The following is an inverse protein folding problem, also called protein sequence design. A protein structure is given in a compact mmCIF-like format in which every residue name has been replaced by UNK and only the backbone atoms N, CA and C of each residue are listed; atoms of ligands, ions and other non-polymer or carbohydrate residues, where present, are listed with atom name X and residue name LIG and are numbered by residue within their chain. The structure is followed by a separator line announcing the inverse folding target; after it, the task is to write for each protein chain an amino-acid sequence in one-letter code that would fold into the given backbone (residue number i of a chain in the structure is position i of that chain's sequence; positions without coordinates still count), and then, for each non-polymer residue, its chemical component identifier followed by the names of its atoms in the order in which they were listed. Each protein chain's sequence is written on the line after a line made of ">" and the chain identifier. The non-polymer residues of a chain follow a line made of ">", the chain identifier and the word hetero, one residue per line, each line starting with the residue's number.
data_IF_336116034961
#
_entry.id   IF_336116034961
#
_cell.length_a   1.000
_cell.length_b   1.000
_cell.length_c   1.000
_cell.angle_alpha   90.00
_cell.angle_beta   90.00
_cell.angle_gamma   90.00
#
_symmetry.space_group_name_H-M   'P 1'
#
loop_
_entity.id
_entity.type
_entity.pdbx_description
1 polymer ?
#
# COMPACT_ATOMS: atom_id res chain seq x y z
N UNK A 1 12.81 -19.63 -34.42
CA UNK A 1 13.09 -19.43 -36.09
C UNK A 1 12.64 -17.55 -35.63
N UNK A 2 13.48 -17.22 -36.02
CA UNK A 2 13.30 -15.44 -35.95
C UNK A 2 13.49 -14.99 -37.16
N UNK A 3 12.83 -13.67 -37.66
CA UNK A 3 13.96 -12.95 -38.44
C UNK A 3 14.31 -11.54 -38.14
N UNK A 4 15.31 -11.25 -38.13
CA UNK A 4 15.53 -9.96 -37.98
C UNK A 4 16.12 -9.60 -39.30
N UNK A 5 15.55 -8.09 -39.45
CA UNK A 5 16.18 -7.34 -40.75
C UNK A 5 16.04 -5.99 -41.07
N UNK A 6 17.08 -5.12 -40.47
CA UNK A 6 17.34 -3.64 -40.27
C UNK A 6 18.09 -3.60 -41.74
N UNK A 7 17.53 -2.48 -42.96
CA UNK A 7 18.70 -1.90 -43.52
C UNK A 7 18.12 -0.40 -43.85
N UNK A 8 18.73 1.11 -43.20
CA UNK A 8 19.58 1.85 -43.40
C UNK A 8 18.93 2.95 -44.56
N UNK A 9 19.09 4.41 -43.50
CA UNK A 9 19.23 5.24 -43.70
C UNK A 9 19.25 6.67 -45.54
N UNK A 10 18.77 6.93 -45.35
CA UNK A 10 19.15 8.67 -45.96
C UNK A 10 18.84 9.46 -45.11
N UNK A 11 19.94 10.48 -45.11
CA UNK A 11 20.25 11.41 -44.72
C UNK A 11 19.77 13.26 -45.65
N UNK A 12 19.11 13.76 -44.93
CA UNK A 12 19.04 15.34 -45.23
C UNK A 12 19.34 16.21 -43.96
N UNK A 13 20.80 17.24 -44.04
CA UNK A 13 20.62 17.89 -43.47
C UNK A 13 20.11 19.30 -43.47
N UNK A 14 19.80 20.37 -42.77
CA UNK A 14 19.52 20.99 -42.94
C UNK A 14 19.46 22.22 -41.32
N UNK A 15 20.72 22.60 -40.78
CA UNK A 15 21.16 23.52 -39.75
C UNK A 15 20.31 24.97 -39.85
N UNK A 16 19.65 25.07 -38.18
CA UNK A 16 20.41 26.13 -37.75
C UNK A 16 19.56 26.48 -36.15
N UNK A 17 19.95 26.53 -35.82
CA UNK A 17 20.13 27.73 -33.98
C UNK A 17 19.25 27.02 -33.02
N UNK A 18 19.85 26.79 -32.02
CA UNK A 18 19.29 27.20 -30.98
C UNK A 18 18.36 27.00 -29.78
N UNK A 19 18.66 25.36 -28.57
CA UNK A 19 18.12 25.50 -27.41
C UNK A 19 18.71 24.76 -26.71
N UNK A 20 19.52 24.94 -25.39
CA UNK A 20 20.05 24.27 -24.70
C UNK A 20 19.81 23.36 -24.22
N UNK A 21 20.86 21.96 -24.72
CA UNK A 21 21.43 21.02 -24.25
C UNK A 21 21.41 20.98 -22.28
N UNK A 22 20.38 19.98 -21.67
CA UNK A 22 20.73 19.72 -20.77
C UNK A 22 19.77 17.84 -20.36
N UNK A 23 21.08 17.27 -20.48
CA UNK A 23 21.15 15.84 -20.00
C UNK A 23 21.57 16.10 -18.82
N UNK A 24 21.12 15.27 -17.88
CA UNK A 24 22.13 14.50 -16.53
C UNK A 24 21.64 14.36 -15.11
N UNK A 25 21.04 13.31 -14.87
CA UNK A 25 20.83 12.47 -13.72
C UNK A 25 19.93 13.10 -12.54
N UNK A 26 18.48 13.32 -11.85
CA UNK A 26 18.39 13.22 -10.68
C UNK A 26 17.80 12.12 -10.54
N UNK A 27 17.66 11.34 -9.79
CA UNK A 27 16.99 9.99 -8.70
C UNK A 27 15.55 9.74 -8.77
N UNK A 28 15.09 9.27 -9.74
CA UNK A 28 13.70 9.46 -10.30
C UNK A 28 12.82 8.27 -9.53
N UNK A 29 13.04 7.36 -8.38
CA UNK A 29 12.14 6.73 -7.74
C UNK A 29 10.67 7.35 -6.85
N UNK A 30 11.95 8.02 -5.83
CA UNK A 30 10.64 8.82 -4.61
C UNK A 30 9.34 10.08 -5.78
N UNK A 31 10.06 11.01 -7.11
CA UNK A 31 10.12 12.04 -7.45
C UNK A 31 8.77 11.64 -8.29
N UNK A 32 8.56 10.53 -8.85
CA UNK A 32 7.58 9.98 -9.85
C UNK A 32 6.54 9.50 -9.32
N UNK A 33 5.86 8.66 -7.99
CA UNK A 33 5.10 8.52 -7.39
C UNK A 33 4.19 9.68 -6.27
N UNK A 34 5.22 10.49 -5.67
CA UNK A 34 4.69 11.54 -5.21
C UNK A 34 3.82 12.66 -5.98
N UNK A 35 4.54 12.74 -7.55
CA UNK A 35 4.05 13.73 -8.44
C UNK A 35 2.46 12.87 -8.93
N UNK A 36 2.79 11.53 -9.12
CA UNK A 36 1.43 11.38 -9.38
C UNK A 36 0.27 11.20 -8.89
N UNK A 37 0.62 10.84 -7.64
CA UNK A 37 -0.21 10.79 -6.34
C UNK A 37 -0.83 12.42 -6.35
N UNK A 38 0.23 13.22 -6.25
CA UNK A 38 -0.24 14.87 -6.34
C UNK A 38 -1.31 15.45 -7.25
N UNK A 39 -0.50 14.83 -8.16
CA UNK A 39 -1.75 15.41 -9.39
C UNK A 39 -3.02 14.45 -9.55
N UNK A 40 -3.31 13.29 -9.25
CA UNK A 40 -4.39 12.54 -8.83
C UNK A 40 -5.12 13.41 -7.46
N UNK A 41 -4.87 13.97 -6.41
CA UNK A 41 -5.42 14.59 -5.70
C UNK A 41 -6.22 15.58 -5.66
N UNK A 42 -5.61 16.69 -6.94
CA UNK A 42 -6.31 18.01 -7.66
C UNK A 42 -7.50 17.22 -8.57
N UNK A 43 -7.90 15.96 -9.10
CA UNK A 43 -8.90 15.60 -9.45
C UNK A 43 -10.06 15.43 -8.69
N UNK A 44 -10.30 15.40 -7.61
CA UNK A 44 -11.12 14.75 -6.74
C UNK A 44 -11.63 15.95 -5.96
N UNK A 45 -11.01 17.17 -6.04
CA UNK A 45 -11.06 18.77 -5.80
C UNK A 45 -10.91 18.98 -4.49
N UNK A 46 -11.12 18.06 -3.22
CA UNK A 46 -10.53 18.46 -2.21
C UNK A 46 -9.28 17.12 -1.67
N UNK A 47 -8.17 18.14 -1.42
CA UNK A 47 -6.86 16.84 -1.11
C UNK A 47 -7.52 15.88 0.02
N UNK A 48 -7.16 14.81 -0.11
CA UNK A 48 -7.77 13.51 0.68
C UNK A 48 -7.21 13.90 2.31
N UNK A 49 -6.21 15.15 2.09
CA UNK A 49 -5.19 15.78 3.28
C UNK A 49 -6.18 16.61 4.21
N UNK A 50 -7.59 17.53 3.89
CA UNK A 50 -8.12 17.67 4.60
C UNK A 50 -9.18 16.47 5.32
N UNK A 51 -8.84 15.50 4.85
CA UNK A 51 -9.90 14.90 5.94
C UNK A 51 -8.88 14.11 7.08
N UNK A 52 -6.98 13.81 6.75
CA UNK A 52 -6.12 13.51 7.53
C UNK A 52 -6.73 15.04 8.77
N UNK A 53 -6.71 15.92 8.20
CA UNK A 53 -6.53 17.97 8.98
C UNK A 53 -7.83 17.38 9.70
N UNK A 54 -8.85 16.95 9.50
CA UNK A 54 -10.50 16.76 10.26
C UNK A 54 -10.29 16.05 11.44
N UNK A 55 -9.83 15.00 11.16
CA UNK A 55 -9.60 13.96 11.94
C UNK A 55 -8.49 14.36 12.96
N UNK A 56 -7.51 14.60 12.87
CA UNK A 56 -6.25 15.17 13.61
C UNK A 56 -6.74 16.43 14.28
N UNK A 57 -7.64 17.43 14.34
CA UNK A 57 -8.29 18.57 14.64
C UNK A 57 -9.68 17.94 15.32
N UNK A 58 -9.64 16.85 15.50
CA UNK A 58 -10.61 15.71 16.64
C UNK A 58 -10.37 16.34 18.48
N UNK A 59 -11.37 16.61 19.15
CA UNK A 59 -10.11 16.61 20.57
C UNK A 59 -9.58 15.81 20.88
N UNK A 60 -10.55 14.71 20.27
CA UNK A 60 -9.68 13.17 20.67
C UNK A 60 -8.55 12.53 20.43
N UNK A 61 -8.27 12.57 18.81
CA UNK A 61 -6.75 12.66 18.51
C UNK A 61 -5.91 13.89 18.96
N UNK A 62 -6.72 15.28 19.24
CA UNK A 62 -5.36 16.03 19.88
C UNK A 62 -5.35 15.63 21.38
N UNK A 63 -5.90 15.06 21.99
CA UNK A 63 -6.08 13.86 23.33
C UNK A 63 -4.84 12.83 22.75
N UNK A 64 -5.26 11.78 21.88
CA UNK A 64 -3.86 10.98 21.81
C UNK A 64 -2.39 11.30 21.19
N UNK A 65 -2.47 12.68 20.36
CA UNK A 65 -1.36 13.07 19.78
C UNK A 65 -1.04 13.79 20.98
N UNK A 66 -1.35 14.53 22.56
CA UNK A 66 -0.58 14.81 23.56
C UNK A 66 -0.23 13.27 24.24
N UNK A 67 -0.47 12.51 24.75
CA UNK A 67 -0.36 11.20 24.97
C UNK A 67 0.67 10.68 24.39
N UNK A 68 0.93 10.12 22.79
CA UNK A 68 2.17 10.09 21.93
C UNK A 68 3.41 10.97 22.49
N UNK A 69 3.20 12.01 22.31
CA UNK A 69 4.27 13.51 23.06
C UNK A 69 5.27 12.83 24.53
N UNK A 70 4.41 11.53 25.57
CA UNK A 70 5.16 11.46 25.76
C UNK A 70 6.26 10.26 25.73
N UNK A 71 6.37 9.78 24.63
CA UNK A 71 6.74 8.62 24.13
C UNK A 71 8.22 8.98 23.30
N UNK A 72 8.18 10.61 23.21
CA UNK A 72 9.08 11.27 22.48
C UNK A 72 10.69 11.12 22.90
N UNK A 73 11.99 10.64 22.18
CA UNK A 73 12.73 9.98 23.02
C UNK A 73 12.74 8.04 22.88
N UNK A 74 11.85 7.80 23.01
CA UNK A 74 11.56 6.27 23.06
C UNK A 74 12.04 5.41 21.85
N UNK A 75 11.82 4.20 21.38
CA UNK A 75 12.12 3.68 19.79
C UNK A 75 9.99 3.28 19.76
N UNK A 76 9.29 3.36 20.40
CA UNK A 76 8.19 2.98 20.22
C UNK A 76 7.79 2.90 18.72
N UNK A 77 6.87 2.21 18.58
CA UNK A 77 6.32 2.17 16.97
C UNK A 77 5.20 3.14 16.88
N UNK A 78 4.71 3.68 18.00
CA UNK A 78 3.68 4.50 17.21
C UNK A 78 3.98 5.97 17.02
N UNK A 79 5.44 6.28 17.46
CA UNK A 79 5.88 7.34 17.56
C UNK A 79 5.98 7.40 15.42
N UNK A 80 6.30 6.36 15.40
CA UNK A 80 6.61 6.59 13.75
C UNK A 80 5.49 6.50 12.94
N UNK A 81 4.26 5.91 13.42
CA UNK A 81 2.91 6.05 13.05
C UNK A 81 2.46 7.33 13.23
N UNK A 82 2.53 8.46 14.13
CA UNK A 82 2.10 9.27 14.49
C UNK A 82 3.15 10.24 13.38
N UNK A 83 3.74 10.41 13.06
CA UNK A 83 5.12 11.12 12.48
C UNK A 83 4.49 10.78 11.16
N UNK A 84 4.21 9.71 10.44
CA UNK A 84 3.78 9.45 9.43
C UNK A 84 2.50 10.10 9.32
N UNK A 85 1.21 10.45 10.20
CA UNK A 85 0.35 10.87 9.97
C UNK A 85 0.41 12.78 9.70
N UNK A 86 1.61 13.25 10.20
CA UNK A 86 2.06 14.78 10.67
C UNK A 86 3.16 14.83 9.76
N UNK A 87 3.81 14.16 9.25
CA UNK A 87 4.92 14.65 8.47
C UNK A 87 5.09 14.18 7.16
N UNK A 88 4.60 13.27 7.01
CA UNK A 88 4.91 12.05 5.63
C UNK A 88 3.49 12.27 4.44
N UNK A 89 3.57 13.95 4.63
CA UNK A 89 2.16 14.37 3.73
C UNK A 89 3.10 14.34 2.03
N UNK A 90 4.11 12.79 2.04
CA UNK A 90 4.63 13.31 0.28
C UNK A 90 4.17 12.11 -0.02
N UNK A 91 4.29 10.71 1.07
CA UNK A 91 4.47 9.81 0.13
C UNK A 91 2.93 8.43 0.59
N UNK A 92 2.67 8.78 1.23
CA UNK A 92 1.75 7.36 1.87
C UNK A 92 0.76 7.28 2.17
N UNK A 93 -0.01 8.89 3.17
CA UNK A 93 -0.83 8.54 4.03
C UNK A 93 -2.68 8.46 3.74
N UNK A 94 -2.74 8.43 2.77
CA UNK A 94 -4.40 8.26 1.98
C UNK A 94 -4.68 7.72 0.70
N UNK A 95 -3.56 6.81 0.36
CA UNK A 95 -3.77 6.33 -1.33
C UNK A 95 -4.79 5.75 -1.34
N UNK A 96 -5.36 4.75 -0.12
CA UNK A 96 -6.87 4.05 -0.34
C UNK A 96 -7.62 5.09 -0.53
N UNK A 97 -8.24 5.92 0.64
CA UNK A 97 -8.94 6.91 0.54
C UNK A 97 -9.38 7.60 -1.16
N UNK A 98 -8.17 8.22 -1.59
CA UNK A 98 -7.72 8.97 -2.69
C UNK A 98 -8.14 8.02 -4.01
N UNK A 99 -7.87 6.60 -4.13
CA UNK A 99 -8.54 5.50 -4.95
C UNK A 99 -9.68 5.58 -5.19
N UNK A 100 -10.54 5.48 -3.97
CA UNK A 100 -11.67 5.25 -3.65
C UNK A 100 -12.63 6.12 -4.12
N UNK A 101 -12.00 7.53 -4.13
CA UNK A 101 -12.79 8.65 -4.36
C UNK A 101 -12.50 8.66 -6.22
N UNK A 102 -11.09 8.73 -6.50
CA UNK A 102 -10.81 9.00 -8.06
C UNK A 102 -11.95 7.85 -8.79
N UNK A 103 -12.33 6.20 -8.04
CA UNK A 103 -13.06 5.43 -8.92
C UNK A 103 -14.44 6.24 -8.85
N UNK A 104 -14.56 6.50 -7.68
CA UNK A 104 -16.10 7.03 -7.80
C UNK A 104 -16.22 8.04 -9.15
N UNK A 105 -15.51 8.76 -9.11
CA UNK A 105 -15.16 9.56 -10.08
C UNK A 105 -15.40 9.03 -11.56
N UNK A 106 -14.66 8.44 -11.66
CA UNK A 106 -14.45 7.67 -13.02
C UNK A 106 -15.44 7.19 -13.15
N UNK A 107 -16.24 6.05 -12.74
CA UNK A 107 -17.49 5.46 -12.88
C UNK A 107 -18.52 6.51 -13.09
N UNK A 108 -18.88 7.41 -12.28
CA UNK A 108 -19.78 8.58 -12.72
C UNK A 108 -20.79 8.43 -11.83
N UNK A 109 -21.95 8.53 -12.26
CA UNK A 109 -23.48 8.40 -11.87
C UNK A 109 -24.01 7.18 -12.58
N UNK A 110 -24.67 6.48 -11.54
CA UNK A 110 -25.42 4.93 -11.85
C UNK A 110 -27.00 5.62 -12.71
N UNK A 111 -26.90 4.97 -13.82
CA UNK A 111 -28.80 5.05 -14.24
C UNK A 111 -29.75 4.40 -13.61
N UNK A 112 -29.42 3.47 -12.65
CA UNK A 112 -30.11 2.65 -11.70
C UNK A 112 -30.35 3.76 -10.60
N UNK A 113 -29.79 4.84 -10.11
CA UNK A 113 -29.82 5.33 -8.96
C UNK A 113 -30.91 6.53 -8.97
N UNK A 114 -31.99 6.28 -9.27
CA UNK A 114 -33.63 7.22 -9.52
C UNK A 114 -33.50 7.68 -7.79
N UNK A 115 -33.18 7.57 -7.05
CA UNK A 115 -33.50 8.74 -5.55
C UNK A 115 -31.88 9.29 -5.46
N UNK A 116 -30.61 9.34 -6.24
CA UNK A 116 -29.54 9.49 -5.78
C UNK A 116 -29.66 11.06 -7.00
N UNK A 117 -29.70 11.92 -6.49
CA UNK A 117 -29.28 13.64 -7.21
C UNK A 117 -28.44 13.96 -7.78
N UNK A 118 -27.98 14.07 -9.34
CA UNK A 118 -26.41 14.74 -9.29
C UNK A 118 -25.81 15.72 -8.88
N UNK A 119 -27.09 16.62 -8.55
CA UNK A 119 -26.75 17.81 -7.83
C UNK A 119 -26.15 17.54 -6.54
N UNK A 120 -26.27 16.51 -5.99
CA UNK A 120 -25.43 16.04 -4.64
C UNK A 120 -24.07 15.67 -4.76
N UNK A 121 -23.87 16.01 -5.81
CA UNK A 121 -22.46 15.61 -6.44
C UNK A 121 -21.41 16.73 -6.41
N UNK A 122 -20.18 17.02 -5.46
CA UNK A 122 -19.10 17.74 -5.43
C UNK A 122 -17.94 17.02 -6.38
N UNK A 123 -17.33 17.71 -7.08
CA UNK A 123 -17.06 17.25 -7.87
C UNK A 123 -17.14 16.42 -8.56
N UNK A 124 -18.25 15.94 -9.14
CA UNK A 124 -18.10 14.74 -9.56
C UNK A 124 -18.13 13.11 -8.68
N UNK A 125 -18.70 13.38 -7.47
CA UNK A 125 -18.15 12.20 -6.51
C UNK A 125 -19.58 12.27 -5.59
N UNK A 126 -20.56 11.69 -4.89
CA UNK A 126 -21.16 11.48 -3.58
C UNK A 126 -20.53 11.68 -2.61
N UNK A 127 -21.71 12.61 -1.75
CA UNK A 127 -21.19 12.51 -0.23
C UNK A 127 -21.06 11.28 0.62
N UNK A 128 -21.77 10.37 0.38
CA UNK A 128 -21.77 8.79 0.74
C UNK A 128 -20.44 7.75 0.16
N UNK A 129 -19.93 7.98 -1.07
CA UNK A 129 -18.79 7.83 -1.66
C UNK A 129 -17.64 8.68 -0.83
N UNK A 130 -17.55 9.67 -0.72
CA UNK A 130 -16.40 10.55 0.36
C UNK A 130 -16.19 10.09 1.46
N UNK A 131 -17.76 9.61 2.36
CA UNK A 131 -17.67 9.26 3.47
C UNK A 131 -16.99 7.90 3.58
N UNK A 132 -17.00 7.25 2.36
CA UNK A 132 -16.67 5.93 2.48
C UNK A 132 -15.13 5.83 2.29
N UNK A 133 -14.81 6.85 1.26
CA UNK A 133 -13.53 6.93 1.40
C UNK A 133 -12.36 7.34 2.93
N UNK A 134 -13.31 8.36 3.54
CA UNK A 134 -12.40 8.94 5.07
C UNK A 134 -13.03 7.39 5.81
N UNK A 135 -13.67 6.99 5.60
CA UNK A 135 -14.06 5.57 6.35
C UNK A 135 -12.75 4.62 6.43
N UNK A 136 -12.35 4.42 5.07
CA UNK A 136 -11.73 3.04 4.47
C UNK A 136 -10.55 3.52 5.20
N UNK A 137 -9.83 4.97 5.22
CA UNK A 137 -8.77 5.74 5.44
C UNK A 137 -8.43 5.43 7.08
N UNK A 138 -9.69 5.83 7.48
CA UNK A 138 -9.82 5.21 9.67
C UNK A 138 -9.56 3.73 9.53
N UNK A 139 -10.22 2.91 9.04
CA UNK A 139 -9.77 1.63 9.15
C UNK A 139 -8.09 1.51 9.14
N UNK A 140 -8.04 2.02 7.58
CA UNK A 140 -6.65 1.31 7.83
C UNK A 140 -5.17 1.87 8.55
N UNK A 141 -5.80 3.62 9.25
CA UNK A 141 -5.10 4.48 10.30
C UNK A 141 -4.96 3.51 11.42
N UNK A 142 -6.34 3.08 11.88
CA UNK A 142 -6.66 2.36 13.41
C UNK A 142 -5.48 0.91 13.33
N UNK A 143 -5.72 -0.06 11.48
CA UNK A 143 -4.77 -0.91 11.39
C UNK A 143 -3.03 -0.50 12.12
N UNK A 144 -2.50 0.40 11.35
CA UNK A 144 -1.75 0.79 11.43
C UNK A 144 -0.94 1.13 12.69
N UNK A 145 -2.26 1.78 13.80
CA UNK A 145 -1.50 1.93 14.90
C UNK A 145 -1.38 0.70 15.69
N UNK A 146 -3.19 -0.20 15.67
CA UNK A 146 -2.74 -1.47 16.47
C UNK A 146 -0.98 -2.32 15.90
N UNK A 147 -0.76 -2.27 14.44
CA UNK A 147 0.52 -2.72 14.07
C UNK A 147 1.89 -2.45 14.98
N UNK A 148 1.87 -0.96 15.75
CA UNK A 148 2.58 -0.15 16.34
C UNK A 148 2.76 -1.49 18.15
N UNK A 149 1.84 -1.97 18.05
CA UNK A 149 2.09 -2.62 19.66
C UNK A 149 3.10 -3.54 19.73
N UNK A 150 3.91 -3.28 20.77
CA UNK A 150 5.57 -3.89 20.80
C UNK A 150 5.33 -5.50 21.58
N UNK A 151 6.26 -6.39 21.31
CA UNK A 151 6.60 -7.58 22.25
C UNK A 151 7.03 -7.21 22.99
N UNK A 152 6.88 -7.00 24.23
CA UNK A 152 7.54 -6.79 25.52
C UNK A 152 8.31 -7.90 25.98
N UNK A 153 8.49 -9.11 25.54
CA UNK A 153 9.12 -10.15 26.12
C UNK A 153 10.89 -10.22 25.14
N UNK A 154 10.90 -9.50 23.58
CA UNK A 154 11.78 -8.84 22.84
C UNK A 154 12.13 -7.47 23.20
N UNK A 155 11.88 -6.70 24.51
CA UNK A 155 12.13 -5.75 24.66
C UNK A 155 14.07 -5.36 25.21
N UNK A 156 14.44 -3.96 24.72
CA UNK A 156 15.83 -3.94 25.11
C UNK A 156 15.76 -2.12 25.57
N UNK A 157 16.26 -1.86 26.38
CA UNK A 157 16.93 -0.83 26.95
C UNK A 157 17.19 0.05 25.86
N UNK A 158 17.64 -0.38 24.98
CA UNK A 158 17.57 0.74 23.11
C UNK A 158 16.32 1.19 23.61
N UNK A 159 15.02 0.59 23.87
CA UNK A 159 13.82 0.80 23.05
C UNK A 159 13.61 1.96 23.92
N UNK A 160 13.46 2.19 25.40
CA UNK A 160 13.29 2.84 26.05
C UNK A 160 12.73 2.51 26.93
N UNK A 161 12.16 3.20 27.94
CA UNK A 161 12.08 2.54 29.57
C UNK A 161 11.28 1.42 29.40
N UNK A 162 10.42 0.38 30.26
CA UNK A 162 9.40 -1.03 30.13
C UNK A 162 8.24 -0.10 30.24
N UNK A 163 8.26 1.15 31.44
CA UNK A 163 7.07 1.85 31.18
C UNK A 163 6.45 2.70 30.46
N UNK A 164 7.35 3.13 29.56
CA UNK A 164 7.07 4.12 28.50
C UNK A 164 6.49 3.12 27.23
N UNK A 165 7.50 1.92 27.12
CA UNK A 165 6.81 0.73 25.86
C UNK A 165 5.15 0.44 26.85
N UNK A 166 5.26 0.07 27.80
CA UNK A 166 4.05 -0.56 28.19
C UNK A 166 3.09 0.78 28.26
N UNK A 167 3.36 1.52 28.32
CA UNK A 167 2.53 2.85 27.99
C UNK A 167 1.90 2.93 26.72
N UNK A 168 3.30 3.14 25.59
CA UNK A 168 2.90 3.00 24.39
C UNK A 168 1.88 1.86 23.95
N UNK A 169 2.48 0.61 24.15
CA UNK A 169 1.50 -0.44 24.10
C UNK A 169 0.09 0.18 24.41
N UNK A 170 -0.62 0.85 25.73
CA UNK A 170 -1.78 1.11 25.84
C UNK A 170 -2.37 1.99 25.00
N UNK A 171 -1.52 2.91 24.90
CA UNK A 171 -1.89 3.76 23.82
C UNK A 171 -2.00 3.65 22.35
N UNK A 172 -1.55 2.49 21.61
CA UNK A 172 -2.02 1.91 20.65
C UNK A 172 -3.21 1.29 20.48
N UNK A 173 -3.34 0.54 21.69
CA UNK A 173 -4.53 -0.25 21.55
C UNK A 173 -5.88 0.66 21.65
N UNK A 174 -5.51 1.82 22.13
CA UNK A 174 -6.65 2.57 23.00
C UNK A 174 -7.14 3.65 21.22
N UNK A 175 -5.81 4.08 21.08
CA UNK A 175 -6.24 4.65 19.67
C UNK A 175 -6.78 3.68 17.98
N UNK A 176 -6.29 2.80 18.24
CA UNK A 176 -6.61 2.22 17.24
C UNK A 176 -8.21 1.49 17.41
N UNK A 177 -8.52 1.67 18.64
CA UNK A 177 -10.16 1.22 18.62
C UNK A 177 -10.94 2.11 19.06
N UNK A 178 -10.41 3.58 19.51
CA UNK A 178 -11.34 4.61 18.91
C UNK A 178 -11.33 5.20 17.64
N UNK A 179 -10.66 4.73 16.64
CA UNK A 179 -10.65 5.12 15.33
C UNK A 179 -11.51 3.95 14.33
N UNK A 180 -11.30 2.96 15.55
CA UNK A 180 -12.40 1.81 14.33
C UNK A 180 -13.53 2.36 14.77
N UNK A 181 -14.03 2.32 16.06
CA UNK A 181 -15.39 2.52 16.55
C UNK A 181 -15.89 4.21 15.88
N UNK A 182 -15.06 4.96 15.28
CA UNK A 182 -15.56 6.19 14.77
C UNK A 182 -15.66 5.34 13.11
N UNK A 183 -15.00 4.42 12.98
CA UNK A 183 -15.38 4.16 11.60
C UNK A 183 -16.14 3.24 11.47
N UNK A 184 -16.74 2.77 12.29
CA UNK A 184 -18.10 1.53 12.45
C UNK A 184 -19.48 2.69 12.70
N UNK A 185 -18.87 3.87 13.31
CA UNK A 185 -20.37 4.79 13.56
C UNK A 185 -20.00 5.17 11.93
N UNK A 186 -19.42 5.48 11.26
CA UNK A 186 -19.84 6.54 9.85
C UNK A 186 -19.96 5.44 9.29
N UNK A 187 -19.46 3.71 9.10
CA UNK A 187 -20.60 2.83 8.59
C UNK A 187 -21.56 2.45 8.65
N UNK A 188 -22.45 2.58 9.61
CA UNK A 188 -23.88 2.70 10.29
C UNK A 188 -24.73 4.10 9.53
N UNK A 189 -23.90 4.98 9.61
CA UNK A 189 -24.32 6.66 8.52
C UNK A 189 -24.57 6.00 7.21
N UNK A 190 -23.57 5.37 6.80
CA UNK A 190 -24.47 5.34 4.97
C UNK A 190 -25.26 4.73 4.65
N UNK A 191 -26.24 3.94 5.93
CA UNK A 191 -26.83 2.97 5.32
C UNK A 191 -27.24 1.96 4.69
N UNK A 192 -26.21 1.45 4.30
CA UNK A 192 -26.47 0.50 3.35
C UNK A 192 -25.66 -0.71 4.27
N UNK A 193 -26.73 -1.76 4.05
CA UNK A 193 -26.17 -2.76 4.97
C UNK A 193 -25.20 -3.75 4.09
N UNK A 194 -25.02 -3.79 2.82
CA UNK A 194 -24.10 -4.56 2.05
C UNK A 194 -22.93 -3.98 1.68
N UNK A 195 -22.83 -2.48 1.90
CA UNK A 195 -21.53 -2.07 2.16
C UNK A 195 -20.51 -1.78 3.91
N UNK A 196 -21.71 -1.95 5.24
CA UNK A 196 -21.21 -2.63 6.23
C UNK A 196 -20.62 -4.11 5.94
N UNK A 197 -21.44 -4.77 5.68
CA UNK A 197 -20.99 -6.34 5.72
C UNK A 197 -19.78 -6.80 5.05
N UNK A 198 -19.50 -5.48 3.72
CA UNK A 198 -17.99 -5.10 2.80
C UNK A 198 -17.58 -5.06 3.56
N UNK A 199 -17.30 -3.75 4.19
CA UNK A 199 -16.25 -3.52 4.85
C UNK A 199 -15.75 -3.81 6.25
N UNK A 200 -16.74 -4.78 6.88
CA UNK A 200 -16.69 -5.57 8.02
C UNK A 200 -16.05 -6.89 7.86
N UNK A 201 -15.87 -7.47 6.48
CA UNK A 201 -15.35 -8.52 6.25
C UNK A 201 -14.14 -8.39 5.72
N UNK A 202 -13.82 -7.33 5.33
CA UNK A 202 -12.36 -6.64 4.67
C UNK A 202 -11.24 -6.81 6.43
N UNK A 203 -12.19 -5.65 7.49
CA UNK A 203 -11.67 -5.76 8.56
C UNK A 203 -11.38 -7.04 9.33
N UNK A 204 -12.24 -8.28 9.34
CA UNK A 204 -11.82 -9.45 9.34
C UNK A 204 -10.59 -10.32 8.36
N UNK A 205 -10.54 -9.49 6.90
CA UNK A 205 -9.59 -10.39 6.38
C UNK A 205 -7.55 -9.68 6.87
N UNK A 206 -7.99 -8.51 7.47
CA UNK A 206 -6.87 -7.49 7.98
C UNK A 206 -6.35 -8.36 9.09
N UNK A 207 -7.23 -8.92 10.13
CA UNK A 207 -7.20 -9.03 11.19
C UNK A 207 -6.41 -10.87 11.02
N UNK A 208 -6.89 -11.24 9.88
CA UNK A 208 -6.59 -12.72 10.01
C UNK A 208 -5.21 -12.65 8.90
N UNK A 209 -5.06 -11.94 7.95
CA UNK A 209 -3.70 -11.75 7.01
C UNK A 209 -2.46 -11.16 8.48
N UNK A 210 -2.90 -10.68 9.43
CA UNK A 210 -1.99 -10.09 10.54
C UNK A 210 -1.96 -11.65 11.53
N UNK A 211 -2.53 -12.41 11.84
CA UNK A 211 -2.65 -13.54 12.37
C UNK A 211 -1.62 -14.77 11.39
N UNK A 212 -1.84 -14.74 10.88
CA UNK A 212 -0.70 -15.50 9.38
C UNK A 212 0.66 -14.85 9.08
N UNK A 213 0.79 -13.59 9.28
CA UNK A 213 1.80 -13.26 9.12
C UNK A 213 2.49 -13.50 10.97
N UNK A 214 2.20 -13.40 11.81
CA UNK A 214 2.85 -13.92 12.84
C UNK A 214 3.40 -15.15 12.70
N UNK A 215 2.21 -16.38 12.79
CA UNK A 215 2.58 -17.54 12.27
C UNK A 215 3.62 -17.85 11.91
N UNK A 216 3.78 -17.45 10.48
CA UNK A 216 4.86 -17.89 9.34
C UNK A 216 6.50 -17.56 9.87
N UNK A 217 6.56 -16.47 10.92
CA UNK A 217 8.19 -16.09 11.46
C UNK A 217 8.51 -17.33 12.17
N UNK A 218 7.56 -17.73 12.81
CA UNK A 218 8.22 -18.92 14.19
C UNK A 218 9.04 -20.36 14.11
N UNK A 219 7.99 -20.60 12.65
CA UNK A 219 8.01 -22.14 12.39
C UNK A 219 8.41 -22.65 11.15
N UNK A 220 7.46 -21.50 9.59
CA UNK A 220 7.45 -21.82 8.86
C UNK A 220 8.39 -21.48 7.63
N UNK A 221 9.59 -20.71 8.25
CA UNK A 221 10.63 -19.94 7.75
C UNK A 221 11.35 -20.92 7.37
N UNK A 222 11.47 -21.90 8.20
CA UNK A 222 12.55 -22.88 8.49
C UNK A 222 12.13 -24.57 7.49
N UNK A 223 10.92 -24.92 7.45
CA UNK A 223 10.07 -25.96 6.75
C UNK A 223 9.63 -25.68 5.59
N UNK A 224 10.18 -25.40 4.60
CA UNK A 224 9.74 -25.23 3.33
C UNK A 224 7.81 -25.00 2.47
N UNK A 225 7.28 -24.60 3.77
CA UNK A 225 5.95 -24.63 3.28
C UNK A 225 5.13 -23.39 2.61
N UNK A 226 5.87 -22.23 2.14
CA UNK A 226 5.26 -20.86 2.49
C UNK A 226 5.34 -21.11 0.45
N UNK A 227 4.26 -20.96 -0.67
CA UNK A 227 4.29 -20.83 -1.97
C UNK A 227 3.92 -19.80 -2.06
N UNK A 228 4.40 -18.98 -3.54
CA UNK A 228 3.90 -17.71 -3.93
C UNK A 228 2.14 -17.60 -3.77
N UNK A 229 1.68 -18.56 -4.37
CA UNK A 229 -0.18 -18.60 -4.02
C UNK A 229 -0.42 -18.03 -2.51
N UNK A 230 0.05 -19.14 -1.38
CA UNK A 230 0.00 -18.55 -0.01
C UNK A 230 0.63 -17.33 0.63
N UNK A 231 1.50 -16.86 -0.39
CA UNK A 231 2.03 -14.98 0.00
C UNK A 231 1.02 -14.00 -0.94
N UNK A 232 0.76 -14.85 -1.95
CA UNK A 232 -0.49 -13.60 -2.38
C UNK A 232 -2.15 -13.31 -1.80
N UNK A 233 -2.26 -14.73 -1.29
CA UNK A 233 -2.97 -14.52 -0.34
C UNK A 233 -3.11 -14.02 1.01
N UNK A 234 -2.01 -14.06 1.42
CA UNK A 234 -1.79 -13.51 2.66
C UNK A 234 -1.60 -11.94 2.21
N UNK A 235 -0.70 -11.65 1.60
CA UNK A 235 -0.78 -10.21 1.13
C UNK A 235 -1.96 -9.38 0.75
N UNK A 236 -2.96 -10.21 0.15
CA UNK A 236 -3.94 -9.80 -0.01
C UNK A 236 -5.33 -9.39 1.07
N UNK A 237 -5.08 -10.29 1.81
CA UNK A 237 -5.26 -10.43 3.16
C UNK A 237 -4.95 -9.19 4.40
N UNK A 238 -3.63 -8.89 4.88
CA UNK A 238 -3.17 -7.51 5.71
C UNK A 238 -2.96 -6.25 4.72
N UNK A 239 -3.38 -6.48 3.49
CA UNK A 239 -2.36 -5.39 2.63
C UNK A 239 -4.38 -5.29 1.90
N UNK A 240 -4.64 -5.75 1.06
CA UNK A 240 -5.73 -5.81 -0.04
C UNK A 240 -6.48 -5.55 0.16
N UNK A 241 -7.40 -6.57 1.25
CA UNK A 241 -9.02 -6.77 0.88
C UNK A 241 -9.31 -5.52 1.28
N UNK A 242 -8.91 -4.58 2.17
CA UNK A 242 -9.64 -3.26 2.30
C UNK A 242 -9.72 -2.22 1.05
N UNK A 243 -8.87 -2.02 0.53
CA UNK A 243 -8.83 -1.57 -0.81
C UNK A 243 -10.00 -1.92 -1.57
N UNK A 244 -9.83 -3.90 -2.14
CA UNK A 244 -10.42 -4.28 -2.97
C UNK A 244 -11.83 -4.01 -2.46
N UNK A 245 -12.45 -4.16 -1.64
CA UNK A 245 -13.62 -4.37 -0.65
C UNK A 245 -14.45 -3.14 -0.73
N UNK A 246 -13.89 -1.54 -0.20
CA UNK A 246 -13.79 -0.53 -0.39
C UNK A 246 -14.23 0.11 -1.67
N UNK A 247 -13.73 0.02 -3.13
CA UNK A 247 -13.33 -0.29 -4.52
C UNK A 247 -14.98 -0.61 -4.66
N UNK A 248 -15.10 -2.08 -4.51
CA UNK A 248 -16.90 -2.46 -5.01
C UNK A 248 -17.84 -1.52 -4.17
N UNK A 249 -17.30 -1.45 -2.76
CA UNK A 249 -18.66 -1.00 -1.93
C UNK A 249 -18.95 0.41 -2.30
N UNK A 250 -18.34 1.50 -3.47
CA UNK A 250 -18.22 2.34 -3.82
C UNK A 250 -18.96 2.56 -5.07
N UNK A 251 -18.94 1.39 -5.51
CA UNK A 251 -19.78 0.86 -6.66
C UNK A 251 -21.33 0.91 -6.17
N UNK A 252 -21.47 -0.07 -4.75
CA UNK A 252 -22.57 -0.36 -4.75
C UNK A 252 -23.32 0.40 -3.79
N UNK A 253 -22.62 1.88 -3.28
CA UNK A 253 -23.06 3.12 -2.81
C UNK A 253 -24.27 3.81 -4.17
N UNK A 254 -23.98 3.59 -4.74
CA UNK A 254 -24.70 4.12 -6.10
C UNK A 254 -25.18 3.37 -7.13
N UNK A 255 -25.21 2.20 -6.74
CA UNK A 255 -26.22 1.04 -7.41
C UNK A 255 -25.72 0.95 -9.34
N UNK A 256 -24.66 1.06 -8.82
CA UNK A 256 -23.79 0.11 -10.04
C UNK A 256 -23.52 -1.39 -10.55
N UNK A 257 -23.95 -1.79 -11.54
CA UNK A 257 -24.23 -2.70 -12.00
C UNK A 257 -23.02 -4.45 -10.89
N UNK A 258 -23.61 -5.20 -11.17
CA UNK A 258 -22.30 -6.46 -10.25
C UNK A 258 -21.35 -6.24 -11.44
N UNK A 259 -21.22 -6.00 -12.94
CA UNK A 259 -19.71 -6.16 -13.34
C UNK A 259 -19.16 -5.02 -12.73
N UNK A 260 -19.76 -3.70 -13.13
CA UNK A 260 -18.77 -2.82 -12.31
C UNK A 260 -18.45 -2.83 -10.79
N UNK A 261 -19.14 -3.20 -10.37
CA UNK A 261 -18.54 -3.79 -8.92
C UNK A 261 -17.33 -4.90 -8.81
N UNK A 262 -17.49 -5.80 -9.40
CA UNK A 262 -16.73 -6.82 -9.95
C UNK A 262 -15.32 -6.23 -10.24
N UNK A 263 -15.40 -5.52 -11.43
CA UNK A 263 -14.55 -4.44 -11.60
C UNK A 263 -13.59 -3.76 -10.90
N UNK A 264 -14.56 -2.68 -10.17
CA UNK A 264 -13.63 -2.15 -9.36
C UNK A 264 -13.11 -2.92 -8.16
N UNK A 265 -13.24 -4.09 -7.83
CA UNK A 265 -12.90 -4.46 -6.75
C UNK A 265 -11.54 -5.45 -7.44
N UNK A 266 -11.47 -5.99 -8.20
CA UNK A 266 -10.43 -6.54 -9.20
C UNK A 266 -9.61 -5.20 -9.32
N UNK A 267 -9.62 -3.49 -9.52
CA UNK A 267 -8.70 -2.61 -9.63
C UNK A 267 -8.07 -2.48 -8.44
N UNK A 268 -8.65 -2.80 -6.75
CA UNK A 268 -8.32 -2.08 -5.91
C UNK A 268 -7.10 -3.30 -5.26
N UNK A 269 -7.83 -4.91 -5.28
CA UNK A 269 -7.18 -6.22 -5.36
C UNK A 269 -6.28 -6.06 -5.99
N UNK A 270 -5.72 -5.62 -7.11
CA UNK A 270 -4.75 -6.00 -7.91
C UNK A 270 -3.61 -5.09 -7.73
N UNK A 271 -4.53 -3.38 -7.66
CA UNK A 271 -3.51 -2.46 -7.16
C UNK A 271 -2.32 -2.30 -6.06
N UNK A 272 -3.23 -3.27 -4.92
CA UNK A 272 -2.78 -3.05 -3.28
C UNK A 272 -1.47 -4.12 -3.22
N UNK A 273 -1.61 -5.45 -4.37
CA UNK A 273 -0.77 -6.62 -4.48
C UNK A 273 0.57 -6.18 -5.12
N UNK A 274 0.24 -4.76 -6.49
CA UNK A 274 1.24 -4.67 -7.04
C UNK A 274 2.11 -3.75 -6.03
N UNK A 275 1.39 -2.52 -5.14
CA UNK A 275 2.02 -1.42 -3.99
C UNK A 275 2.77 -2.83 -3.67
N UNK A 276 2.07 -3.67 -2.97
CA UNK A 276 3.05 -4.67 -1.83
C UNK A 276 4.18 -5.16 -2.18
N UNK A 277 4.14 -5.72 -3.53
CA UNK A 277 5.45 -6.14 -4.36
C UNK A 277 6.11 -4.99 -4.58
N UNK A 278 6.28 -4.13 -5.01
CA UNK A 278 6.90 -2.49 -5.28
C UNK A 278 7.10 -2.31 -4.04
N UNK A 279 7.02 -2.75 -2.42
CA UNK A 279 7.43 -2.47 -1.29
C UNK A 279 8.50 -2.90 -1.27
N UNK A 280 8.32 -4.67 -1.35
CA UNK A 280 9.03 -5.81 -1.03
C UNK A 280 10.32 -5.60 -2.01
N UNK A 281 10.19 -5.03 -3.29
CA UNK A 281 11.56 -4.68 -3.88
C UNK A 281 12.25 -4.25 -3.69
N UNK A 282 11.92 -2.80 -2.94
CA UNK A 282 12.66 -1.24 -2.60
C UNK A 282 14.09 -1.75 -2.06
N UNK A 283 14.06 -2.64 -1.44
CA UNK A 283 15.38 -3.08 -0.61
C UNK A 283 16.87 -3.85 -1.82
N UNK A 284 15.85 -3.99 -3.14
CA UNK A 284 16.77 -4.69 -3.69
C UNK A 284 16.64 -4.27 -5.12
N UNK A 285 16.46 -3.02 -5.54
CA UNK A 285 16.40 -2.13 -6.73
C UNK A 285 16.85 -0.66 -6.88
N UNK A 286 17.03 -0.30 -5.07
CA UNK A 286 17.65 0.82 -4.62
C UNK A 286 18.93 0.68 -4.43
N UNK A 287 20.19 1.21 -5.22
CA UNK A 287 22.02 1.56 -4.69
C UNK A 287 21.69 2.54 -3.47
N UNK A 288 21.40 2.20 -2.08
CA UNK A 288 21.67 3.04 -1.33
C UNK A 288 23.18 2.64 -0.63
N UNK A 289 23.81 3.63 -1.11
CA UNK A 289 25.21 3.42 -1.02
C UNK A 289 25.29 4.18 0.72
N UNK A 290 25.07 3.01 1.60
CA UNK A 290 25.31 3.86 3.40
C UNK A 290 24.88 2.87 4.31
N UNK A 291 23.66 2.26 4.23
CA UNK A 291 23.05 1.64 5.41
C UNK A 291 23.03 0.10 4.64
N UNK A 292 22.71 -1.04 5.64
CA UNK A 292 22.09 -2.25 5.33
C UNK A 292 20.24 -2.02 5.79
N UNK A 293 19.64 -1.77 4.20
CA UNK A 293 18.82 -1.90 4.61
C UNK A 293 17.93 -3.10 5.12
N UNK A 294 17.43 -3.76 5.95
CA UNK A 294 16.35 -4.27 6.44
C UNK A 294 15.71 -5.10 5.35
N UNK A 295 15.26 -6.07 5.51
CA UNK A 295 14.03 -6.39 4.64
C UNK A 295 13.18 -7.89 5.33
N UNK A 296 11.86 -7.80 4.83
CA UNK A 296 11.36 -9.43 5.88
C UNK A 296 11.89 -10.41 4.74
N UNK A 297 12.65 -11.48 5.75
CA UNK A 297 12.54 -12.99 4.75
C UNK A 297 11.25 -13.65 4.03
N UNK A 298 9.94 -12.83 4.51
CA UNK A 298 8.41 -13.01 4.32
C UNK A 298 8.03 -12.91 3.18
N UNK A 299 9.46 -11.79 2.65
CA UNK A 299 9.19 -10.91 1.42
C UNK A 299 9.02 -11.55 0.07
N UNK A 300 8.42 -11.11 -1.38
CA UNK A 300 8.32 -12.12 -2.65
C UNK A 300 9.60 -12.47 -3.18
N UNK A 301 10.70 -11.38 -3.30
CA UNK A 301 12.02 -12.06 -3.52
C UNK A 301 12.55 -12.95 -2.89
N UNK A 302 13.01 -12.63 -1.48
CA UNK A 302 13.47 -13.82 -0.73
C UNK A 302 12.27 -14.97 -1.12
N UNK A 303 11.22 -15.77 -0.86
CA UNK A 303 10.38 -16.07 -1.28
C UNK A 303 10.29 -17.17 -2.98
N UNK A 304 10.39 -15.82 -3.70
CA UNK A 304 10.85 -16.71 -4.83
C UNK A 304 12.14 -17.24 -5.28
N UNK A 305 13.45 -16.33 -4.70
CA UNK A 305 14.95 -17.09 -4.16
C UNK A 305 14.33 -18.59 -3.63
N UNK A 306 13.94 -18.38 -2.17
CA UNK A 306 14.20 -20.06 -1.96
C UNK A 306 13.62 -20.99 -2.00
N UNK A 307 12.16 -20.38 -3.38
CA UNK A 307 11.79 -21.91 -4.37
C UNK A 307 12.60 -21.97 -5.41
N UNK A 308 13.09 -21.53 -6.18
CA UNK A 308 13.99 -21.64 -7.14
C UNK A 308 15.58 -22.36 -6.17
N UNK A 309 15.85 -21.92 -5.17
CA UNK A 309 17.10 -22.64 -4.79
C UNK A 309 16.92 -23.72 -3.97
N UNK A 310 15.94 -23.92 -3.65
CA UNK A 310 15.48 -25.42 -2.59
C UNK A 310 15.47 -25.09 -1.17
N UNK A 311 14.94 -25.59 -0.47
CA UNK A 311 15.03 -25.64 1.04
C UNK A 311 16.46 -25.82 1.80
N UNK A 312 17.29 -26.68 1.08
CA UNK A 312 18.32 -27.14 1.67
C UNK A 312 19.68 -25.64 1.38
N UNK A 313 19.79 -25.39 0.14
CA UNK A 313 20.69 -24.11 -0.29
C UNK A 313 20.25 -22.91 0.40
N UNK A 314 18.78 -22.96 0.33
CA UNK A 314 18.29 -22.21 0.93
C UNK A 314 18.94 -22.25 3.13
N UNK A 315 18.60 -22.99 3.33
CA UNK A 315 19.31 -23.17 4.61
C UNK A 315 20.83 -23.16 5.01
N UNK A 316 21.57 -22.91 3.83
CA UNK A 316 22.72 -22.89 4.11
C UNK A 316 22.99 -21.46 4.02
N UNK A 317 22.75 -20.32 2.79
CA UNK A 317 22.81 -19.78 2.99
C UNK A 317 22.81 -18.60 3.86
N UNK A 318 21.00 -19.03 4.67
CA UNK A 318 20.90 -18.78 5.87
C UNK A 318 22.13 -18.90 7.06
N UNK A 319 22.39 -19.67 7.23
CA UNK A 319 23.79 -20.20 8.07
C UNK A 319 24.79 -19.53 7.75
N UNK A 320 25.30 -19.87 6.41
CA UNK A 320 26.25 -18.41 6.15
C UNK A 320 26.03 -17.07 6.35
N UNK A 321 24.74 -16.86 6.24
CA UNK A 321 24.68 -15.14 6.66
C UNK A 321 24.14 -14.94 8.01
N UNK A 322 24.54 -15.94 9.11
CA UNK A 322 24.12 -15.61 10.82
C UNK A 322 25.64 -15.65 11.14
N UNK A 323 26.01 -14.71 11.54
CA UNK A 323 27.16 -14.18 12.39
C UNK A 323 27.24 -15.39 13.53
N UNK A 324 28.68 -15.01 14.27
CA UNK A 324 28.82 -15.76 15.64
C UNK A 324 28.06 -15.33 16.36
N UNK A 325 27.00 -14.07 16.74
CA UNK A 325 26.11 -13.50 17.80
C UNK A 325 24.88 -14.34 17.09
N UNK A 326 24.82 -15.20 16.62
CA UNK A 326 23.77 -15.47 16.01
C UNK A 326 22.36 -14.05 15.13
N UNK A 327 23.12 -13.24 14.87
CA UNK A 327 22.72 -12.06 14.18
C UNK A 327 22.42 -12.21 12.79
N UNK A 328 22.07 -12.01 11.91
CA UNK A 328 21.25 -12.32 10.36
C UNK A 328 22.54 -11.11 9.72
N UNK A 329 23.27 -11.10 9.38
CA UNK A 329 23.46 -10.52 7.56
C UNK A 329 22.69 -10.56 6.88
N UNK A 330 22.31 -8.93 6.65
CA UNK A 330 21.34 -8.67 5.37
C UNK A 330 22.24 -8.26 4.59
N UNK A 331 22.96 -7.89 4.44
CA UNK A 331 24.01 -7.09 3.41
C UNK A 331 24.55 -8.42 2.55
N UNK A 332 24.54 -9.74 3.78
CA UNK A 332 24.81 -11.06 2.83
C UNK A 332 23.70 -11.61 1.72
N UNK A 333 22.79 -11.54 2.70
CA UNK A 333 20.92 -12.30 2.13
C UNK A 333 20.80 -11.47 0.68
N UNK A 334 20.67 -9.95 1.47
CA UNK A 334 20.64 -9.21 0.04
C UNK A 334 21.23 -9.45 -1.41
N UNK A 335 22.48 -9.78 -0.96
CA UNK A 335 23.47 -9.76 -2.40
C UNK A 335 23.33 -11.34 -2.98
N UNK A 336 23.07 -12.32 -1.83
CA UNK A 336 22.30 -13.83 -2.55
C UNK A 336 21.11 -13.71 -3.22
N UNK A 337 20.37 -13.14 -2.62
CA UNK A 337 18.97 -12.96 -3.40
C UNK A 337 18.60 -12.35 -5.03
N UNK A 338 19.69 -11.14 -5.10
CA UNK A 338 20.04 -10.25 -6.09
C UNK A 338 20.74 -11.26 -7.45
N UNK A 339 21.69 -12.16 -6.88
CA UNK A 339 22.27 -13.09 -7.98
C UNK A 339 21.48 -13.99 -8.54
N UNK A 340 20.65 -14.25 -8.11
CA UNK A 340 19.65 -15.22 -8.68
C UNK A 340 18.51 -14.23 -8.98
N UNK A 341 17.10 -15.44 -9.60
CA UNK A 341 16.13 -14.78 -10.12
C UNK A 341 15.09 -14.49 -9.66
N UNK A 342 15.09 -14.18 -7.56
CA UNK A 342 13.99 -14.39 -6.94
C UNK A 342 13.81 -12.52 -7.37
N UNK A 343 14.63 -11.76 -7.38
CA UNK A 343 13.86 -10.16 -7.70
C UNK A 343 13.53 -9.99 -8.93
N UNK A 344 14.09 -10.72 -10.15
CA UNK A 344 13.39 -10.92 -11.25
C UNK A 344 12.02 -11.48 -11.87
N UNK A 345 11.80 -12.59 -10.72
CA UNK A 345 10.16 -12.79 -10.55
C UNK A 345 9.25 -11.83 -9.74
N UNK A 346 9.77 -11.98 -8.85
CA UNK A 346 9.33 -10.86 -8.13
C UNK A 346 8.63 -9.01 -8.97
N UNK A 347 9.53 -8.60 -9.79
CA UNK A 347 9.28 -7.86 -10.67
C UNK A 347 7.94 -7.75 -11.74
N UNK A 348 8.55 -9.22 -12.12
CA UNK A 348 7.28 -9.88 -12.94
C UNK A 348 5.87 -9.94 -12.47
N UNK A 349 5.66 -10.46 -11.16
CA UNK A 349 5.08 -10.55 -10.92
C UNK A 349 4.20 -9.14 -10.52
N UNK A 350 4.96 -8.32 -10.22
CA UNK A 350 4.62 -6.70 -9.85
C UNK A 350 4.08 -6.05 -10.85
N UNK A 351 4.39 -6.47 -12.23
CA UNK A 351 4.08 -6.11 -13.46
C UNK A 351 3.14 -6.98 -13.78
N UNK A 352 2.59 -7.98 -13.52
CA UNK A 352 1.16 -8.70 -13.78
C UNK A 352 0.11 -7.94 -13.28
N UNK A 353 0.55 -7.77 -11.62
CA UNK A 353 -0.76 -7.01 -10.98
C UNK A 353 -1.22 -5.67 -11.56
N UNK A 354 0.10 -4.78 -12.20
CA UNK A 354 -0.21 -3.47 -12.42
C UNK A 354 -0.78 -3.80 -13.80
N UNK A 355 -0.45 -4.68 -14.73
CA UNK A 355 -1.55 -5.10 -15.75
C UNK A 355 -2.72 -5.06 -15.39
N UNK A 356 -2.87 -6.35 -14.51
CA UNK A 356 -4.74 -6.50 -14.34
C UNK A 356 -5.40 -5.39 -13.85
N UNK A 357 -4.75 -4.65 -12.78
CA UNK A 357 -5.19 -3.17 -12.77
C UNK A 357 -5.49 -2.07 -13.87
N UNK A 358 -4.72 -2.25 -14.85
CA UNK A 358 -4.87 -1.21 -16.04
C UNK A 358 -6.43 -2.03 -16.54
N UNK A 359 -6.14 -3.17 -17.34
CA UNK A 359 -7.19 -4.16 -17.81
C UNK A 359 -8.96 -3.98 -16.68
N UNK A 360 -9.00 -3.43 -15.48
CA UNK A 360 -9.96 -3.86 -15.09
C UNK A 360 -10.56 -2.47 -14.84
N UNK A 361 -9.49 -1.22 -15.01
CA UNK A 361 -9.85 0.31 -14.71
C UNK A 361 -10.76 0.57 -16.55
N UNK A 362 -9.71 0.23 -17.51
CA UNK A 362 -9.88 0.29 -18.62
C UNK A 362 -11.47 0.05 -18.78
N UNK A 363 -12.43 -0.39 -18.46
CA UNK A 363 -14.17 -0.98 -18.69
C UNK A 363 -14.65 0.62 -17.81
N UNK A 364 -14.09 1.33 -17.71
CA UNK A 364 -14.79 2.43 -16.69
C UNK A 364 -14.93 3.76 -17.77
N UNK A 365 -15.63 4.69 -18.23
CA UNK A 365 -15.51 5.68 -18.96
C UNK A 365 -14.32 6.87 -19.26
N UNK A 366 -14.18 6.57 -20.00
CA UNK A 366 -13.03 7.67 -20.24
C UNK A 366 -12.86 9.04 -19.65
N UNK A 367 -12.02 9.60 -18.63
CA UNK A 367 -12.22 10.55 -17.70
C UNK A 367 -10.34 10.80 -17.46
N UNK A 368 -10.33 12.18 -17.04
CA UNK A 368 -9.26 12.52 -16.42
C UNK A 368 -8.87 11.91 -15.05
N UNK A 369 -10.02 11.33 -14.21
CA UNK A 369 -9.84 10.05 -12.79
C UNK A 369 -9.48 8.66 -13.43
N UNK A 370 -9.86 8.53 -14.50
CA UNK A 370 -9.76 6.93 -15.05
C UNK A 370 -8.11 7.13 -15.45
N UNK A 371 -7.86 7.99 -16.03
CA UNK A 371 -6.01 8.34 -16.32
C UNK A 371 -5.66 8.52 -15.24
N UNK A 372 -5.77 9.34 -14.02
CA UNK A 372 -4.96 9.08 -12.93
C UNK A 372 -5.00 7.98 -12.64
N UNK A 373 -5.89 6.63 -12.46
CA UNK A 373 -5.89 5.23 -11.93
C UNK A 373 -5.13 4.55 -12.45
N UNK A 374 -5.09 4.48 -14.12
CA UNK A 374 -4.03 4.25 -15.11
C UNK A 374 -2.69 4.73 -14.47
N UNK A 375 -1.83 6.11 -14.32
CA UNK A 375 -0.91 6.44 -13.99
C UNK A 375 -0.61 6.03 -12.46
N UNK A 376 -1.45 5.92 -11.37
CA UNK A 376 -0.97 5.13 -10.60
C UNK A 376 -0.94 3.59 -10.60
N UNK A 377 -1.25 3.01 -11.39
CA UNK A 377 -1.07 1.34 -11.30
C UNK A 377 0.15 1.49 -12.31
N UNK A 378 0.31 2.32 -13.32
CA UNK A 378 1.40 2.07 -13.90
C UNK A 378 2.86 2.55 -13.34
N UNK A 379 2.87 3.59 -12.24
CA UNK A 379 3.57 4.11 -11.20
C UNK A 379 4.43 3.29 -9.95
N UNK A 380 3.64 2.07 -10.16
CA UNK A 380 3.55 0.79 -9.45
C UNK A 380 5.01 0.10 -9.43
N UNK A 381 5.07 -0.47 -10.73
CA UNK A 381 6.11 -0.85 -11.66
C UNK A 381 7.49 0.08 -11.91
N UNK A 382 7.32 0.86 -11.84
CA UNK A 382 8.82 1.76 -11.65
C UNK A 382 9.46 1.86 -10.55
N UNK A 383 10.48 1.39 -10.70
CA UNK A 383 11.37 0.73 -9.42
C UNK A 383 13.00 1.48 -9.67
#
# INVERSE_FOLDING_TARGET
>A
MFPATWSRLSRLASSSRGRRTLSLFSSSGSSNWSKVVSDAEKIVGYPTSFMSLRCLLSDELSNVAMHVRKLVGTQHPLLNTARGFVYDSKNNLQMRGLVVLLLSKAAGPSSAAIDLHPQDMVSGIYPSQRNLAEITELIHTAFLVHRGIVNLKEWTLSDGSLKDMQFGNKMAVLSGDFLLANACTGLAQLNNTKVVEMISSAIGDLVQGIYYENNNNEENALAGGVDVASWEEQAFLSHGALLAKSCQAAMELVKHDKEAQRLAYKYGKHLSLGHKLNSDLQPFVKSSAGEPESFSLSSAPVLFHRQIVGPERWQQQLQQATTLRNQLDYSQLLAVVKSEKGVSSAVDLCCYHSNRALEAIQAFPSSEARAALENIASAITKF
#
